data_IF_964064685873
#
_entry.id   IF_964064685873
#
_cell.length_a   1.000
_cell.length_b   1.000
_cell.length_c   1.000
_cell.angle_alpha   90.00
_cell.angle_beta   90.00
_cell.angle_gamma   90.00
#
_symmetry.space_group_name_H-M   'P 1'
#
loop_
_entity.id
_entity.type
_entity.pdbx_description
1 polymer ?
#
# COMPACT_ATOMS: atom_id res chain seq x y z
N UNK A 1 21.81 -3.45 -11.14
CA UNK A 1 21.23 -3.11 -9.62
C UNK A 1 23.03 -3.35 -9.40
N UNK A 2 23.95 -4.23 -9.27
CA UNK A 2 25.18 -3.79 -9.07
C UNK A 2 25.95 -2.73 -8.81
N UNK A 3 26.18 -2.00 -9.89
CA UNK A 3 26.84 -1.06 -10.46
C UNK A 3 26.49 -0.15 -9.55
N UNK A 4 25.30 0.32 -8.95
CA UNK A 4 24.45 1.53 -8.82
C UNK A 4 23.97 1.12 -7.21
N UNK A 5 24.19 0.03 -6.50
CA UNK A 5 24.03 -0.44 -4.89
C UNK A 5 25.03 -0.08 -3.96
N UNK A 6 25.00 -0.01 -2.97
CA UNK A 6 25.70 0.34 -1.63
C UNK A 6 25.96 -0.71 -1.14
N UNK A 7 25.04 -1.80 -1.04
CA UNK A 7 25.55 -3.05 -0.52
C UNK A 7 25.00 -4.37 -1.67
N UNK A 8 25.88 -4.27 -3.11
CA UNK A 8 25.68 -4.95 -4.35
C UNK A 8 25.19 -6.65 -3.43
N UNK A 9 26.40 -7.03 -3.28
CA UNK A 9 25.88 -8.46 -2.61
C UNK A 9 24.60 -9.38 -1.76
N UNK A 10 24.23 -8.10 -0.78
CA UNK A 10 23.01 -7.80 0.25
C UNK A 10 21.49 -8.05 -1.08
N UNK A 11 21.77 -6.93 -1.84
CA UNK A 11 21.03 -6.85 -2.65
C UNK A 11 20.47 -7.85 -4.00
N UNK A 12 21.49 -8.08 -4.31
CA UNK A 12 21.55 -9.80 -4.87
C UNK A 12 20.98 -10.99 -4.22
N UNK A 13 21.18 -11.24 -2.87
CA UNK A 13 20.75 -12.16 -2.29
C UNK A 13 19.45 -11.65 -1.98
N UNK A 14 18.91 -10.28 -1.64
CA UNK A 14 17.59 -10.06 -1.27
C UNK A 14 16.87 -10.30 -2.72
N UNK A 15 17.41 -10.23 -3.81
CA UNK A 15 16.44 -10.40 -5.39
C UNK A 15 16.59 -12.04 -5.52
N UNK A 16 17.77 -13.07 -5.37
CA UNK A 16 17.75 -14.31 -5.32
C UNK A 16 16.49 -14.79 -4.53
N UNK A 17 16.06 -14.76 -3.41
CA UNK A 17 15.28 -14.60 -1.99
C UNK A 17 13.78 -14.28 -2.50
N UNK A 18 13.87 -13.17 -3.36
CA UNK A 18 12.46 -13.27 -3.86
C UNK A 18 11.94 -14.02 -4.89
N UNK A 19 12.76 -14.36 -5.81
CA UNK A 19 12.52 -15.38 -6.81
C UNK A 19 12.65 -16.78 -6.39
N UNK A 20 13.31 -17.12 -5.08
CA UNK A 20 12.81 -18.53 -4.55
C UNK A 20 11.80 -18.57 -3.92
N UNK A 21 10.91 -17.59 -3.05
CA UNK A 21 9.86 -17.72 -2.59
C UNK A 21 8.51 -17.95 -4.14
N UNK A 22 8.68 -16.82 -5.04
CA UNK A 22 7.91 -17.43 -6.44
C UNK A 22 8.13 -18.45 -6.64
N UNK A 23 9.15 -19.35 -7.03
CA UNK A 23 9.36 -20.97 -7.50
C UNK A 23 8.58 -21.52 -6.37
N UNK A 24 8.52 -21.05 -5.04
CA UNK A 24 8.08 -22.00 -4.07
C UNK A 24 6.36 -22.08 -4.01
N UNK A 25 6.10 -20.63 -3.94
CA UNK A 25 4.79 -20.22 -4.59
C UNK A 25 3.91 -20.80 -5.37
N UNK A 26 4.10 -21.03 -6.60
CA UNK A 26 4.19 -21.51 -8.29
C UNK A 26 4.01 -23.06 -7.89
N UNK A 27 4.87 -23.84 -6.97
CA UNK A 27 5.02 -25.03 -7.01
C UNK A 27 3.97 -25.88 -6.08
N UNK A 28 3.84 -24.33 -4.98
CA UNK A 28 2.66 -25.02 -4.03
C UNK A 28 1.29 -24.61 -4.66
N UNK A 29 0.92 -23.45 -4.96
CA UNK A 29 -0.17 -23.60 -6.27
C UNK A 29 -0.52 -24.43 -6.84
N UNK A 30 0.52 -25.21 -7.73
CA UNK A 30 0.50 -26.33 -8.44
C UNK A 30 0.20 -27.41 -8.05
N UNK A 31 0.93 -27.99 -6.98
CA UNK A 31 0.12 -29.06 -6.08
C UNK A 31 -1.32 -28.75 -5.38
N UNK A 32 -1.23 -27.53 -5.04
CA UNK A 32 -2.90 -27.68 -4.74
C UNK A 32 -4.03 -28.24 -5.79
N UNK A 33 -3.77 -27.39 -7.10
CA UNK A 33 -4.57 -27.35 -8.53
C UNK A 33 -4.16 -29.27 -8.81
N UNK A 34 -3.59 -29.74 -8.54
CA UNK A 34 -2.92 -31.36 -9.14
C UNK A 34 -4.35 -31.89 -7.41
N UNK A 35 -3.64 -31.63 -6.41
CA UNK A 35 -4.69 -32.53 -5.70
C UNK A 35 -6.01 -32.24 -5.74
N UNK A 36 -6.59 -30.68 -5.76
CA UNK A 36 -8.27 -30.32 -5.94
C UNK A 36 -9.04 -30.07 -7.27
N UNK A 37 -8.26 -29.62 -8.02
CA UNK A 37 -8.70 -29.35 -9.63
C UNK A 37 -8.73 -28.17 -9.50
N UNK A 38 -8.44 -27.16 -10.58
CA UNK A 38 -8.34 -25.86 -11.04
C UNK A 38 -9.20 -25.37 -10.68
N UNK A 39 -10.66 -26.03 -10.74
CA UNK A 39 -12.09 -25.29 -10.91
C UNK A 39 -12.06 -24.96 -9.27
N UNK A 40 -11.87 -25.59 -8.17
CA UNK A 40 -12.31 -25.45 -7.18
C UNK A 40 -11.08 -24.92 -6.27
N UNK A 41 -9.98 -24.76 -6.85
CA UNK A 41 -8.95 -24.11 -6.33
C UNK A 41 -9.22 -22.62 -6.78
N UNK A 42 -9.85 -22.13 -8.01
CA UNK A 42 -10.19 -21.04 -8.09
C UNK A 42 -11.35 -20.14 -7.77
N UNK A 43 -12.28 -21.55 -7.51
CA UNK A 43 -13.89 -20.89 -6.55
C UNK A 43 -13.63 -20.31 -4.95
N UNK A 44 -12.57 -21.57 -4.78
CA UNK A 44 -12.12 -20.75 -3.50
C UNK A 44 -11.36 -19.74 -3.44
N UNK A 45 -10.65 -19.47 -4.04
CA UNK A 45 -9.83 -18.29 -4.31
C UNK A 45 -10.56 -17.39 -4.18
N UNK A 46 -11.46 -17.22 -5.33
CA UNK A 46 -12.68 -15.98 -5.58
C UNK A 46 -13.48 -15.48 -3.98
N UNK A 47 -14.09 -16.96 -3.28
CA UNK A 47 -14.62 -17.04 -2.39
C UNK A 47 -14.27 -16.25 -1.29
N UNK A 48 -12.83 -16.56 -0.97
CA UNK A 48 -11.58 -15.58 0.04
C UNK A 48 -11.77 -14.56 -0.51
N UNK A 49 -11.43 -14.04 -1.69
CA UNK A 49 -11.52 -12.58 -1.83
C UNK A 49 -12.96 -11.68 -1.62
N UNK A 50 -13.47 -12.26 -2.10
CA UNK A 50 -15.11 -11.80 -1.67
C UNK A 50 -15.20 -11.95 -0.30
N UNK A 51 -15.01 -12.60 0.72
CA UNK A 51 -14.83 -13.02 2.29
C UNK A 51 -14.03 -11.55 2.86
N UNK A 52 -12.86 -11.51 2.12
CA UNK A 52 -12.11 -10.39 2.80
C UNK A 52 -13.22 -9.03 2.56
N UNK A 53 -13.21 -8.70 1.01
CA UNK A 53 -14.13 -7.73 0.54
C UNK A 53 -14.85 -7.23 2.01
N UNK A 54 -16.38 -8.30 2.02
CA UNK A 54 -17.23 -8.43 2.91
C UNK A 54 -17.11 -7.84 4.21
N UNK A 55 -15.58 -8.18 4.99
CA UNK A 55 -15.09 -8.04 6.02
C UNK A 55 -14.43 -6.44 6.42
N UNK A 56 -14.20 -5.93 5.19
CA UNK A 56 -13.48 -4.67 5.08
C UNK A 56 -15.07 -3.74 5.10
N UNK A 57 -15.98 -4.07 4.39
CA UNK A 57 -17.38 -3.58 4.01
C UNK A 57 -17.44 -3.04 5.42
N UNK A 58 -17.98 -4.08 6.32
CA UNK A 58 -18.60 -4.26 7.05
C UNK A 58 -17.53 -3.59 8.45
N UNK A 59 -16.54 -3.24 8.38
CA UNK A 59 -15.83 -1.93 9.14
C UNK A 59 -15.94 -0.77 8.52
N UNK A 60 -16.17 -0.58 6.83
CA UNK A 60 -16.48 0.42 6.94
C UNK A 60 -17.67 1.37 7.25
N UNK A 61 -18.45 0.28 7.08
CA UNK A 61 -19.96 1.20 7.75
C UNK A 61 -20.36 1.31 8.94
N UNK A 62 -19.38 0.95 9.68
CA UNK A 62 -19.21 1.86 11.06
C UNK A 62 -18.85 2.68 11.06
N UNK A 63 -18.31 3.90 9.97
CA UNK A 63 -17.77 4.71 10.11
C UNK A 63 -19.10 5.82 9.30
N UNK A 64 -19.28 6.50 10.60
CA UNK A 64 -20.44 7.34 9.84
C UNK A 64 -20.27 8.64 8.30
N UNK A 65 -21.24 8.10 7.52
CA UNK A 65 -20.92 9.33 6.09
C UNK A 65 -20.43 9.71 6.10
N UNK A 66 -19.65 10.63 5.58
CA UNK A 66 -18.98 12.03 5.54
C UNK A 66 -18.05 12.42 4.46
N UNK A 67 -17.33 13.61 4.86
CA UNK A 67 -15.93 14.48 4.24
C UNK A 67 -15.16 14.38 5.92
N UNK A 68 -13.80 13.57 5.58
CA UNK A 68 -12.92 13.98 7.09
C UNK A 68 -11.65 14.64 6.57
N UNK A 69 -11.07 15.33 6.98
CA UNK A 69 -9.96 15.72 6.63
C UNK A 69 -8.46 16.14 7.72
N UNK A 70 -7.44 16.06 7.55
CA UNK A 70 -6.71 15.84 8.57
C UNK A 70 -4.70 16.86 7.15
N UNK A 71 -4.76 17.35 8.06
CA UNK A 71 -3.07 18.03 7.97
C UNK A 71 -2.04 17.66 8.97
N UNK A 72 -0.95 17.17 8.30
CA UNK A 72 0.41 17.07 9.02
C UNK A 72 1.53 18.15 8.09
N UNK A 73 2.55 17.54 8.58
CA UNK A 73 4.11 18.51 7.78
C UNK A 73 5.17 17.82 8.03
N UNK A 74 5.63 17.29 7.20
CA UNK A 74 7.14 16.88 7.57
C UNK A 74 8.16 17.89 7.98
N UNK A 75 8.96 18.17 8.66
CA UNK A 75 9.74 19.26 9.44
C UNK A 75 10.67 19.74 8.16
N UNK A 76 11.42 18.84 7.49
CA UNK A 76 12.25 19.38 6.40
C UNK A 76 12.37 18.17 5.77
N UNK A 77 13.55 19.05 4.58
CA UNK A 77 13.45 17.19 3.53
C UNK A 77 15.32 17.14 3.46
N UNK A 78 15.83 17.96 4.24
CA UNK A 78 17.30 17.87 4.71
C UNK A 78 18.45 18.77 3.41
N UNK A 79 17.39 19.21 2.55
CA UNK A 79 18.10 19.75 1.30
C UNK A 79 17.50 21.20 1.22
N UNK A 80 17.07 21.64 2.33
CA UNK A 80 16.23 23.44 2.27
C UNK A 80 15.11 23.58 2.20
N UNK A 81 13.99 22.65 1.88
CA UNK A 81 12.54 22.54 1.91
C UNK A 81 12.22 22.46 3.55
N UNK A 82 11.39 23.33 4.15
CA UNK A 82 10.70 23.00 5.71
C UNK A 82 9.41 23.12 5.64
N UNK A 83 8.47 22.16 6.18
CA UNK A 83 6.95 22.25 6.81
C UNK A 83 6.27 21.69 5.70
N UNK A 84 6.90 20.66 5.22
CA UNK A 84 6.55 19.49 3.68
C UNK A 84 4.77 18.98 4.09
N UNK A 85 3.71 19.96 3.77
CA UNK A 85 2.67 19.49 3.84
C UNK A 85 2.24 18.19 3.40
N UNK A 86 1.72 17.08 4.62
CA UNK A 86 0.45 15.74 4.08
C UNK A 86 -0.55 16.19 4.24
N UNK A 87 -1.80 16.45 3.00
CA UNK A 87 -2.74 16.60 3.38
C UNK A 87 -3.93 15.07 2.93
N UNK A 88 -4.93 14.72 3.52
CA UNK A 88 -5.61 13.70 3.49
C UNK A 88 -7.33 14.33 4.25
N UNK A 89 -7.99 14.23 2.73
CA UNK A 89 -8.98 14.07 2.51
C UNK A 89 -10.26 12.56 2.52
N UNK A 90 -10.60 11.99 3.62
CA UNK A 90 -11.29 10.73 3.74
C UNK A 90 -13.11 11.27 3.31
N UNK A 91 -12.96 10.32 2.46
CA UNK A 91 -14.62 10.27 2.13
C UNK A 91 -15.28 8.49 2.71
N UNK A 92 -15.78 8.85 3.27
CA UNK A 92 -16.73 7.24 3.78
C UNK A 92 -18.73 7.39 2.92
N UNK A 93 -18.92 6.33 2.31
CA UNK A 93 -20.03 6.20 1.75
C UNK A 93 -20.61 4.92 1.56
N UNK A 94 -21.27 4.46 2.66
CA UNK A 94 -21.89 3.36 3.10
C UNK A 94 -20.56 1.88 3.19
N UNK A 95 -20.80 1.00 2.49
CA UNK A 95 -19.34 0.71 2.64
C UNK A 95 -18.47 1.00 1.80
N UNK A 96 -17.88 1.81 1.35
CA UNK A 96 -17.26 2.49 0.53
C UNK A 96 -16.03 3.55 0.89
N UNK A 97 -15.08 3.74 0.64
CA UNK A 97 -14.28 4.79 1.32
C UNK A 97 -13.12 5.39 0.26
N UNK A 98 -13.11 6.82 0.13
CA UNK A 98 -11.78 7.35 -0.62
C UNK A 98 -11.10 7.98 0.27
N UNK A 99 -9.40 7.42 -0.06
CA UNK A 99 -8.90 8.34 1.17
C UNK A 99 -7.39 8.78 -0.47
N UNK A 100 -8.05 10.46 0.07
CA UNK A 100 -7.39 11.68 -1.59
C UNK A 100 -6.26 12.05 -0.72
N UNK A 101 -4.99 12.32 -1.19
CA UNK A 101 -3.88 13.00 -0.98
C UNK A 101 -3.60 14.22 -1.55
N UNK A 102 -5.01 14.54 -2.19
CA UNK A 102 -4.75 15.64 -3.21
C UNK A 102 -4.12 17.02 -2.36
N UNK A 103 -3.22 17.88 -2.38
CA UNK A 103 -3.31 18.88 -2.16
C UNK A 103 -1.73 18.60 -1.41
N UNK A 104 -1.36 17.94 -1.06
CA UNK A 104 0.12 17.24 -0.40
C UNK A 104 0.76 18.32 -1.05
N UNK A 105 2.87 18.44 -0.92
CA UNK A 105 3.24 18.73 -1.53
C UNK A 105 3.63 18.02 -2.42
N UNK A 106 4.42 19.34 -3.55
CA UNK A 106 5.07 18.14 -4.53
C UNK A 106 6.34 17.47 -4.27
N UNK A 107 6.45 16.87 -4.96
CA UNK A 107 7.90 16.23 -4.69
C UNK A 107 9.02 16.95 -4.49
N UNK A 108 9.76 16.58 -3.23
CA UNK A 108 11.29 17.28 -2.95
C UNK A 108 12.53 16.68 -3.55
N UNK A 109 13.69 17.28 -2.91
CA UNK A 109 15.00 17.55 -3.72
C UNK A 109 15.38 16.25 -2.81
N UNK A 110 15.00 16.40 -1.02
CA UNK A 110 15.19 15.28 -0.11
C UNK A 110 15.07 13.53 -0.39
N UNK A 111 15.44 13.29 0.26
CA UNK A 111 15.24 11.49 -0.02
C UNK A 111 13.88 10.91 1.05
N UNK A 112 13.00 11.80 1.25
CA UNK A 112 11.99 11.52 2.15
C UNK A 112 10.66 11.59 1.11
N UNK A 113 10.58 11.92 -0.22
CA UNK A 113 9.79 11.09 -1.04
C UNK A 113 8.78 9.49 -0.87
N UNK A 114 7.88 9.54 -1.09
CA UNK A 114 7.40 7.88 -0.79
C UNK A 114 6.62 7.85 -1.82
N UNK A 115 6.90 6.57 -2.37
CA UNK A 115 6.38 6.08 -3.50
C UNK A 115 4.74 5.65 -3.68
N UNK A 116 4.17 5.55 -4.15
CA UNK A 116 2.53 5.60 -4.41
C UNK A 116 2.16 3.71 -3.32
N UNK A 117 3.17 2.99 -3.44
CA UNK A 117 3.04 1.31 -2.93
C UNK A 117 2.93 2.02 -1.70
N UNK A 118 3.83 2.75 -1.03
CA UNK A 118 4.11 3.21 0.24
C UNK A 118 2.89 3.52 0.97
N UNK A 119 2.55 4.50 0.40
CA UNK A 119 1.42 5.12 0.71
C UNK A 119 -0.23 4.25 0.81
N UNK A 120 -0.80 3.37 -0.34
CA UNK A 120 -1.36 2.26 -0.79
C UNK A 120 -1.17 1.36 0.72
N UNK A 121 0.38 0.95 1.04
CA UNK A 121 0.35 -0.34 1.89
C UNK A 121 -0.10 1.02 3.38
N UNK A 122 0.02 1.79 4.04
CA UNK A 122 0.26 3.12 5.19
C UNK A 122 -1.30 2.69 5.48
N UNK A 123 -2.04 3.77 4.90
CA UNK A 123 -3.73 3.32 3.91
C UNK A 123 -4.08 2.15 4.35
N UNK A 124 -4.28 0.81 4.36
CA UNK A 124 -4.37 -0.11 4.15
C UNK A 124 -3.89 -0.83 5.83
N UNK A 125 -2.74 -0.42 6.14
CA UNK A 125 -2.57 -0.83 7.57
C UNK A 125 -3.43 0.20 8.55
N UNK A 126 -3.91 1.45 8.21
CA UNK A 126 -4.73 1.87 9.18
C UNK A 126 -6.05 1.42 8.82
N UNK A 127 -6.83 1.19 8.01
CA UNK A 127 -8.27 0.74 7.77
C UNK A 127 -7.36 -0.99 8.43
N UNK A 128 -6.73 -1.50 8.28
CA UNK A 128 -6.96 -2.79 9.20
C UNK A 128 -6.73 -3.14 10.46
N UNK A 129 -5.75 -1.77 10.91
CA UNK A 129 -6.24 -1.71 12.68
C UNK A 129 -7.73 -1.15 13.35
N UNK A 130 -8.70 -0.92 12.19
CA UNK A 130 -10.21 -0.37 12.93
C UNK A 130 -10.92 -1.92 12.66
N UNK A 131 -10.20 -3.08 11.84
CA UNK A 131 -11.05 -4.22 12.23
C UNK A 131 -10.59 -4.84 13.64
N UNK A 132 -12.10 -5.16 14.35
CA UNK A 132 -11.71 -6.22 15.52
C UNK A 132 -11.16 -7.51 15.32
N UNK A 133 -11.53 -7.93 14.34
CA UNK A 133 -11.21 -9.38 13.54
C UNK A 133 -10.47 -9.00 12.71
N UNK A 134 -9.59 -10.54 12.35
CA UNK A 134 -8.40 -10.96 11.68
C UNK A 134 -8.77 -11.17 10.44
N UNK A 135 -8.84 -10.23 9.74
CA UNK A 135 -9.07 -9.65 7.79
C UNK A 135 -7.81 -10.25 7.02
N UNK A 136 -8.22 -11.69 6.66
CA UNK A 136 -7.52 -12.15 5.37
C UNK A 136 -6.76 -11.46 4.96
N UNK A 137 -5.62 -11.17 4.64
CA UNK A 137 -4.66 -10.03 3.71
C UNK A 137 -4.81 -10.93 1.88
N UNK A 138 -5.44 -9.93 1.84
CA UNK A 138 -5.16 -10.58 -0.01
C UNK A 138 -5.92 -9.12 -0.70
N UNK A 139 -6.09 -9.36 -2.12
CA UNK A 139 -6.55 -8.04 -2.88
C UNK A 139 -8.41 -7.72 -2.76
N UNK A 140 -8.61 -8.28 -1.97
CA UNK A 140 -10.01 -7.99 -1.06
C UNK A 140 -10.61 -7.68 -0.64
N UNK A 141 -9.44 -7.81 0.47
CA UNK A 141 -9.45 -6.83 1.58
C UNK A 141 -9.12 -5.30 1.73
N UNK A 142 -8.92 -5.19 -0.01
CA UNK A 142 -8.39 -3.53 -0.20
C UNK A 142 -9.50 -2.93 -1.09
N UNK A 143 -10.41 -4.02 -1.88
CA UNK A 143 -11.33 -3.33 -2.87
C UNK A 143 -12.31 -2.15 -2.68
N UNK A 144 -12.63 -2.13 -1.42
CA UNK A 144 -13.54 -1.54 -0.89
C UNK A 144 -12.87 0.28 -0.51
N UNK A 145 -12.08 0.19 -0.60
CA UNK A 145 -10.74 1.28 -0.19
C UNK A 145 -10.32 1.91 -1.33
N UNK A 146 -10.01 3.05 -1.98
CA UNK A 146 -9.94 3.80 -2.95
C UNK A 146 -8.95 4.86 -2.70
N UNK A 147 -6.94 4.57 -2.71
CA UNK A 147 -6.39 5.58 -2.71
C UNK A 147 -6.25 6.24 -4.09
N UNK A 148 -5.88 7.77 -3.90
CA UNK A 148 -5.91 8.76 -4.61
C UNK A 148 -4.67 9.20 -4.48
N UNK A 149 -3.67 9.36 -4.73
CA UNK A 149 -1.99 9.89 -4.69
C UNK A 149 -1.90 10.97 -6.13
N UNK A 150 -1.33 11.92 -5.77
CA UNK A 150 -1.23 13.21 -6.58
C UNK A 150 0.16 12.36 -7.81
N UNK A 151 0.19 12.92 -8.89
CA UNK A 151 1.74 12.22 -10.07
C UNK A 151 2.48 13.58 -9.25
N UNK A 152 3.69 13.77 -9.54
CA UNK A 152 4.30 14.45 -9.22
C UNK A 152 4.64 14.98 -7.83
N UNK A 153 3.80 14.20 -6.80
CA UNK A 153 3.94 14.91 -5.53
C UNK A 153 5.09 13.61 -4.59
N UNK A 154 4.96 14.61 -3.29
CA UNK A 154 5.77 14.15 -2.36
C UNK A 154 5.53 12.04 -2.06
N UNK A 155 4.45 12.35 -2.43
CA UNK A 155 3.69 10.85 -2.04
C UNK A 155 3.25 9.90 -3.58
N UNK A 156 3.92 10.71 -4.79
CA UNK A 156 3.81 9.86 -5.78
C UNK A 156 4.66 10.66 -6.71
N UNK A 157 6.15 10.38 -6.39
CA UNK A 157 7.53 11.31 -7.00
C UNK A 157 7.51 10.40 -8.39
N UNK A 158 7.71 11.20 -9.73
CA UNK A 158 8.63 10.65 -10.88
C UNK A 158 9.72 10.40 -10.35
N UNK A 159 10.32 9.38 -10.98
CA UNK A 159 12.24 8.94 -11.69
C UNK A 159 12.68 10.61 -12.11
N UNK A 160 13.94 11.00 -11.20
CA UNK A 160 14.81 10.21 -10.47
C UNK A 160 14.45 10.88 -9.27
N UNK A 161 13.09 11.05 -8.37
CA UNK A 161 13.32 11.81 -7.24
C UNK A 161 13.70 10.24 -6.26
N UNK A 162 14.22 11.18 -5.34
CA UNK A 162 15.21 10.36 -4.06
C UNK A 162 13.75 10.11 -2.91
N UNK A 163 14.38 8.67 -2.71
CA UNK A 163 12.65 7.95 -2.06
C UNK A 163 13.53 6.75 -1.31
N UNK A 164 14.55 6.89 -0.98
CA UNK A 164 15.64 5.80 -0.06
C UNK A 164 14.59 5.81 1.65
N UNK A 165 14.25 6.84 2.36
CA UNK A 165 13.64 7.04 3.69
C UNK A 165 11.87 7.12 3.63
N UNK A 166 11.72 7.09 2.32
CA UNK A 166 9.77 7.39 2.17
C UNK A 166 8.95 6.58 2.72
N UNK A 167 9.77 5.60 3.32
CA UNK A 167 8.85 4.54 4.08
C UNK A 167 9.02 4.36 5.12
N UNK A 168 10.02 5.46 5.75
CA UNK A 168 10.40 5.40 7.24
C UNK A 168 9.80 6.86 8.29
N UNK A 169 9.80 7.71 6.83
CA UNK A 169 9.40 9.13 7.42
C UNK A 169 8.66 9.33 7.08
N UNK A 170 7.73 8.98 6.00
CA UNK A 170 6.92 9.70 5.33
C UNK A 170 5.41 8.78 4.78
N UNK A 171 5.74 7.51 5.45
CA UNK A 171 4.91 6.38 5.44
C UNK A 171 4.01 5.84 7.11
#
# INVERSE_FOLDING_TARGET
ITANSRAPEERLGDLEAQLAAQRVGEKRLLAMVETHGEARVSAHAEALLEYSRRMTEAVIERIPDGEYRFEDAMEGDGQGEFHIPIRVSLRVMGARMTVDFSGSAAQVAGNINAVEAIVKSATWYCVRLLAEDDVPVNAGCFEPVEVITPPHSLLNPDFPAAVAVGNTETG
#
